data_IF_761626689928
#
_entry.id   IF_761626689928
#
_cell.length_a   1.000
_cell.length_b   1.000
_cell.length_c   1.000
_cell.angle_alpha   90.00
_cell.angle_beta   90.00
_cell.angle_gamma   90.00
#
_symmetry.space_group_name_H-M   'P 1'
#
loop_
_entity.id
_entity.type
_entity.pdbx_description
1 polymer ?
#
# COMPACT_ATOMS: atom_id res chain seq x y z
N UNK A 1 20.52 22.50 1.70
CA UNK A 1 19.33 22.87 2.61
C UNK A 1 17.93 22.04 2.59
N UNK A 2 16.89 22.33 3.69
CA UNK A 2 16.05 21.60 3.70
C UNK A 2 14.56 22.50 3.33
N UNK A 3 14.08 22.46 2.50
CA UNK A 3 12.88 23.16 2.63
C UNK A 3 11.95 22.59 3.79
N UNK A 4 10.54 23.80 3.74
CA UNK A 4 9.39 23.21 4.93
C UNK A 4 9.07 21.82 4.76
N UNK A 5 8.29 21.47 5.78
CA UNK A 5 7.87 20.62 6.04
C UNK A 5 6.06 20.44 4.83
N UNK A 6 6.33 19.35 4.58
CA UNK A 6 4.93 19.57 3.67
C UNK A 6 3.82 18.74 4.63
N UNK A 7 2.52 19.58 4.28
CA UNK A 7 1.30 19.32 5.49
C UNK A 7 0.44 18.51 4.46
N UNK A 8 0.68 16.93 4.82
CA UNK A 8 0.27 15.90 3.79
C UNK A 8 -1.04 15.40 4.05
N UNK A 9 -1.99 14.74 3.23
CA UNK A 9 -3.28 13.99 3.42
C UNK A 9 -3.12 13.14 4.64
N UNK A 10 -2.06 11.92 4.76
CA UNK A 10 -1.70 11.40 5.77
C UNK A 10 -0.52 10.79 5.48
N UNK A 11 -0.46 9.66 6.38
CA UNK A 11 1.44 9.65 7.16
C UNK A 11 1.82 10.57 7.20
N UNK A 12 1.49 11.18 8.32
CA UNK A 12 1.66 12.63 9.09
C UNK A 12 2.98 12.12 9.79
N UNK A 13 2.87 11.01 10.35
CA UNK A 13 4.59 10.71 11.28
C UNK A 13 5.54 10.56 10.69
N UNK A 14 5.51 11.05 9.13
CA UNK A 14 6.63 10.78 8.32
C UNK A 14 6.93 11.89 7.82
N UNK A 15 8.02 12.85 8.11
CA UNK A 15 8.56 13.65 7.33
C UNK A 15 9.02 13.90 5.83
N UNK A 16 8.18 14.74 5.29
CA UNK A 16 8.70 15.30 4.06
C UNK A 16 8.93 16.73 3.85
N UNK A 17 10.23 16.29 2.86
CA UNK A 17 11.10 17.37 2.55
C UNK A 17 11.52 17.85 1.29
N UNK A 18 11.37 19.09 0.65
CA UNK A 18 12.21 19.02 -0.50
C UNK A 18 13.45 19.11 -0.09
N UNK A 19 14.69 18.80 -0.30
CA UNK A 19 16.40 18.61 -0.46
C UNK A 19 16.65 19.73 -1.61
N UNK A 20 17.45 20.53 -1.57
CA UNK A 20 18.23 21.17 -2.14
C UNK A 20 19.67 21.46 -2.08
N UNK A 21 20.37 20.96 -2.96
CA UNK A 21 21.90 20.71 -3.16
C UNK A 21 22.38 22.36 -4.09
N UNK A 22 23.44 22.93 -3.75
CA UNK A 22 23.95 23.98 -4.11
C UNK A 22 25.50 23.99 -4.02
N UNK A 23 26.16 23.58 -4.98
CA UNK A 23 27.67 23.23 -5.28
C UNK A 23 27.75 22.28 -3.57
N UNK A 24 27.36 21.32 -3.59
CA UNK A 24 27.71 20.41 -2.77
C UNK A 24 29.10 19.51 -3.24
N UNK A 25 29.98 19.72 -2.37
CA UNK A 25 31.51 18.94 -2.92
C UNK A 25 31.25 17.43 -2.65
N UNK A 26 31.00 16.44 -2.80
CA UNK A 26 31.06 14.99 -2.47
C UNK A 26 32.66 14.55 -3.03
N UNK A 27 32.78 13.56 -1.72
CA UNK A 27 34.51 13.09 -1.84
C UNK A 27 33.83 11.96 -3.25
N UNK A 28 35.17 11.53 -3.91
CA UNK A 28 34.84 10.82 -4.87
C UNK A 28 34.54 9.34 -4.29
N UNK A 29 35.39 8.92 -3.14
CA UNK A 29 35.03 7.55 -2.54
C UNK A 29 33.75 7.15 -1.85
N UNK A 30 32.84 8.11 -1.95
CA UNK A 30 31.59 8.19 -1.27
C UNK A 30 30.37 7.97 -2.93
N UNK A 31 31.10 7.69 -3.97
CA UNK A 31 30.37 7.18 -5.18
C UNK A 31 29.84 6.14 -5.21
N UNK A 32 28.64 5.55 -5.30
CA UNK A 32 28.52 4.03 -5.34
C UNK A 32 28.37 3.73 -6.54
N UNK A 33 28.70 2.77 -6.59
CA UNK A 33 29.10 1.92 -8.51
C UNK A 33 29.84 2.69 -8.95
N UNK A 34 29.90 2.49 -10.47
CA UNK A 34 30.77 2.79 -11.46
C UNK A 34 29.68 4.31 -12.24
N UNK A 35 30.55 5.27 -12.85
CA UNK A 35 29.53 5.91 -13.57
C UNK A 35 28.32 5.64 -14.21
N UNK A 36 26.91 6.35 -14.25
CA UNK A 36 26.19 5.94 -15.02
C UNK A 36 25.29 4.89 -14.25
N UNK A 37 25.88 4.49 -13.11
CA UNK A 37 25.12 3.16 -12.49
C UNK A 37 23.85 3.76 -11.28
N UNK A 38 23.77 4.78 -11.18
CA UNK A 38 22.75 5.41 -10.41
C UNK A 38 21.14 4.94 -10.31
N UNK A 39 20.98 5.66 -11.92
CA UNK A 39 19.65 4.96 -12.38
C UNK A 39 19.49 3.20 -12.11
N UNK A 40 20.27 2.82 -12.92
CA UNK A 40 20.17 1.14 -12.15
C UNK A 40 19.83 0.84 -10.63
N UNK A 41 20.58 1.34 -9.96
CA UNK A 41 20.57 1.02 -8.83
C UNK A 41 19.33 1.75 -8.25
N UNK A 42 18.70 2.92 -8.32
CA UNK A 42 17.52 3.69 -8.03
C UNK A 42 16.48 2.32 -8.56
N UNK A 43 16.50 1.86 -9.57
CA UNK A 43 15.22 1.55 -10.02
C UNK A 43 15.24 -0.59 -9.51
N UNK A 44 16.67 -1.19 -9.20
CA UNK A 44 16.74 -2.09 -7.98
C UNK A 44 16.08 -1.57 -6.84
N UNK A 45 16.46 -0.72 -6.32
CA UNK A 45 15.83 -0.16 -4.96
C UNK A 45 14.53 -0.59 -5.00
N UNK A 46 13.42 0.03 -5.88
CA UNK A 46 12.34 0.17 -5.86
C UNK A 46 11.64 -0.69 -5.91
N UNK A 47 12.35 -1.60 -6.93
CA UNK A 47 11.99 -2.88 -6.73
C UNK A 47 11.12 -3.85 -5.65
N UNK A 48 12.49 -3.55 -4.57
CA UNK A 48 12.78 -4.40 -3.24
C UNK A 48 11.16 -3.08 -2.86
N UNK A 49 11.36 -1.96 -2.14
CA UNK A 49 9.97 -1.02 -1.65
C UNK A 49 9.22 -1.58 -2.41
N UNK A 50 8.88 -1.82 -3.49
CA UNK A 50 7.22 -2.45 -3.65
C UNK A 50 6.62 -3.37 -2.76
N UNK A 51 7.70 -4.17 -2.42
CA UNK A 51 6.94 -5.02 -1.64
C UNK A 51 6.81 -4.57 -0.05
N UNK A 52 7.40 -3.62 0.26
CA UNK A 52 7.29 -3.27 1.42
C UNK A 52 6.12 -2.39 1.89
N UNK A 53 6.01 -1.22 0.57
CA UNK A 53 4.81 -0.70 0.44
C UNK A 53 3.34 -1.78 0.15
N UNK A 54 3.64 -2.48 -0.53
CA UNK A 54 2.21 -4.01 -0.67
C UNK A 54 2.05 -4.31 0.46
N UNK A 55 2.89 -4.73 1.31
CA UNK A 55 3.39 -4.97 3.17
C UNK A 55 2.34 -3.69 4.17
N UNK A 56 2.54 -2.88 3.69
CA UNK A 56 2.22 -1.41 4.74
C UNK A 56 0.37 -1.33 4.04
N UNK A 57 0.06 -1.27 2.74
CA UNK A 57 -1.08 -1.03 2.23
C UNK A 57 -1.98 -2.43 2.90
N UNK A 58 -1.26 -3.60 2.53
CA UNK A 58 -1.65 -4.71 3.33
C UNK A 58 -2.15 -4.63 5.15
N UNK A 59 -1.13 -4.57 5.92
CA UNK A 59 -1.76 -3.92 7.02
C UNK A 59 -2.33 -2.76 7.04
N UNK A 60 -2.54 -1.63 6.68
CA UNK A 60 -3.41 -0.76 6.51
C UNK A 60 -5.34 -1.26 6.38
N UNK A 61 -5.50 -2.16 5.40
CA UNK A 61 -6.22 -2.86 4.98
C UNK A 61 -7.48 -3.69 6.04
N UNK A 62 -6.11 -4.27 6.43
CA UNK A 62 -6.48 -5.49 7.57
C UNK A 62 -6.95 -4.93 9.07
N UNK A 63 -5.99 -3.15 9.23
CA UNK A 63 -6.23 -2.89 10.51
C UNK A 63 -7.92 -2.05 10.39
N UNK A 64 -7.96 -1.53 9.14
CA UNK A 64 -9.66 -1.10 8.84
C UNK A 64 -10.48 -2.22 9.02
N UNK A 65 -10.24 -3.02 8.49
CA UNK A 65 -10.95 -4.24 8.70
C UNK A 65 -11.31 -4.95 10.00
N UNK A 66 -10.28 -4.89 10.87
CA UNK A 66 -10.19 -5.38 12.45
C UNK A 66 -11.05 -3.98 13.37
N UNK A 67 -11.07 -2.94 12.68
CA UNK A 67 -12.07 -1.97 12.81
C UNK A 67 -13.52 -1.70 13.05
N UNK A 68 -13.52 -2.03 11.78
CA UNK A 68 -14.86 -2.02 10.73
C UNK A 68 -15.78 -3.46 11.63
N UNK A 69 -15.55 -4.30 11.47
CA UNK A 69 -16.03 -6.38 12.23
C UNK A 69 -16.20 -5.49 13.48
N UNK A 70 -15.29 -5.38 14.34
CA UNK A 70 -15.12 -4.81 16.01
C UNK A 70 -16.91 -4.20 16.07
N UNK A 71 -16.65 -3.23 15.56
CA UNK A 71 -17.23 -2.02 15.67
C UNK A 71 -18.96 -2.26 15.32
N UNK A 72 -18.71 -3.40 14.40
CA UNK A 72 -20.04 -3.98 13.43
C UNK A 72 -20.84 -5.13 14.63
N UNK A 73 -20.06 -5.19 15.74
CA UNK A 73 -20.49 -6.03 16.67
C UNK A 73 -21.10 -5.47 17.91
N UNK A 74 -20.49 -4.43 18.12
CA UNK A 74 -20.97 -3.35 18.91
C UNK A 74 -22.28 -2.39 18.90
N UNK A 75 -22.00 -1.45 17.51
CA UNK A 75 -23.28 -0.89 16.96
C UNK A 75 -24.62 -1.89 16.80
N UNK A 76 -25.89 -1.11 17.05
CA UNK A 76 -26.97 -1.57 17.36
C UNK A 76 -27.74 -0.99 16.55
N UNK A 77 -28.58 -1.21 15.57
CA UNK A 77 -29.69 -0.76 14.71
C UNK A 77 -30.49 -1.40 14.04
N UNK A 78 -31.51 -1.28 14.28
CA UNK A 78 -32.80 -2.01 13.65
C UNK A 78 -33.51 -2.99 14.81
N UNK A 79 -32.80 -3.03 15.80
CA UNK A 79 -33.22 -3.94 16.71
C UNK A 79 -31.97 -5.20 16.90
N UNK A 80 -31.04 -5.17 16.59
CA UNK A 80 -30.05 -5.96 16.18
C UNK A 80 -28.32 -5.44 16.32
N UNK A 81 -27.29 -6.10 16.33
CA UNK A 81 -25.95 -5.10 16.22
C UNK A 81 -25.97 -5.50 14.61
N UNK A 82 -25.40 -4.24 13.72
CA UNK A 82 -25.30 -4.08 12.56
C UNK A 82 -24.86 -5.49 11.86
N UNK A 83 -23.68 -6.00 12.38
CA UNK A 83 -22.72 -7.50 11.50
C UNK A 83 -24.03 -8.45 10.92
N UNK A 84 -25.29 -8.29 11.59
CA UNK A 84 -26.40 -9.08 11.34
C UNK A 84 -27.31 -9.01 9.93
N UNK A 85 -26.92 -7.67 9.84
CA UNK A 85 -27.62 -7.14 8.61
C UNK A 85 -26.69 -7.13 7.41
N UNK A 86 -27.66 -8.09 6.45
CA UNK A 86 -26.85 -9.13 4.86
C UNK A 86 -25.74 -7.91 4.36
N UNK A 87 -26.22 -6.95 4.10
CA UNK A 87 -25.64 -5.80 3.57
C UNK A 87 -24.04 -5.35 4.22
N UNK A 88 -24.56 -5.53 5.15
CA UNK A 88 -22.92 -5.23 6.18
C UNK A 88 -22.19 -6.64 6.19
N UNK A 89 -22.62 -7.84 6.56
CA UNK A 89 -22.02 -8.83 6.59
C UNK A 89 -21.71 -9.76 5.10
N UNK A 90 -22.10 -9.27 3.96
CA UNK A 90 -21.64 -9.47 2.74
C UNK A 90 -19.98 -8.53 2.45
N UNK A 91 -20.23 -6.95 3.04
CA UNK A 91 -18.72 -6.22 2.99
C UNK A 91 -18.10 -6.90 3.79
N UNK A 92 -18.29 -7.16 4.79
CA UNK A 92 -17.06 -7.67 5.54
C UNK A 92 -16.71 -9.26 5.44
N UNK A 93 -17.31 -9.98 4.33
CA UNK A 93 -17.01 -11.10 3.72
C UNK A 93 -16.21 -10.67 2.70
N UNK A 94 -16.53 -10.27 2.28
CA UNK A 94 -15.78 -9.30 0.59
C UNK A 94 -14.08 -8.57 1.05
N UNK A 95 -14.42 -7.88 2.45
CA UNK A 95 -13.01 -7.33 2.77
C UNK A 95 -12.37 -8.25 3.20
N UNK A 96 -12.77 -9.56 4.00
CA UNK A 96 -11.26 -10.60 4.13
C UNK A 96 -11.12 -11.25 3.38
N UNK A 97 -12.08 -11.66 2.16
CA UNK A 97 -11.29 -12.25 1.05
C UNK A 97 -10.66 -11.79 0.26
N UNK A 98 -10.50 -10.64 -0.04
CA UNK A 98 -9.63 -9.26 -0.87
C UNK A 98 -8.78 -9.28 -0.12
N UNK A 99 -8.58 -8.95 1.11
CA UNK A 99 -7.36 -8.85 2.48
C UNK A 99 -6.48 -10.44 2.27
N UNK A 100 -7.19 -11.69 2.16
CA UNK A 100 -6.35 -12.36 1.93
C UNK A 100 -5.78 -13.08 0.78
N UNK A 101 -6.31 -12.55 -0.69
CA UNK A 101 -5.77 -12.45 -1.64
C UNK A 101 -4.74 -11.56 -2.08
N UNK A 102 -4.79 -10.39 -1.34
CA UNK A 102 -3.44 -9.16 -0.92
C UNK A 102 -2.42 -9.86 -0.89
N UNK A 103 -2.67 -10.61 0.78
CA UNK A 103 -1.97 -11.73 1.48
C UNK A 103 -0.90 -12.19 0.73
N UNK A 104 -1.64 -13.20 -0.11
CA UNK A 104 -0.81 -13.96 -0.83
C UNK A 104 -0.19 -13.82 -2.02
N UNK A 105 -0.26 -12.48 -2.40
CA UNK A 105 0.48 -11.56 -3.01
C UNK A 105 1.56 -11.46 -3.16
N UNK A 106 1.40 -10.62 -1.29
CA UNK A 106 2.68 -10.02 -1.31
C UNK A 106 3.58 -11.21 -0.80
N UNK A 107 2.98 -12.10 0.14
CA UNK A 107 4.06 -13.46 0.57
C UNK A 107 4.58 -13.84 -0.87
N UNK A 108 4.17 -14.19 -1.72
CA UNK A 108 4.89 -14.46 -3.11
C UNK A 108 5.73 -13.73 -3.47
N UNK A 109 5.68 -12.48 -4.05
CA UNK A 109 6.60 -11.62 -3.61
C UNK A 109 7.79 -11.35 -2.96
N UNK A 110 7.45 -11.31 -1.42
CA UNK A 110 8.88 -11.46 -1.20
C UNK A 110 9.44 -12.98 -0.93
N UNK A 111 8.51 -14.16 -0.95
CA UNK A 111 9.14 -15.45 -1.17
C UNK A 111 9.82 -15.52 -2.57
N UNK A 112 10.00 -14.78 -3.63
CA UNK A 112 10.70 -14.98 -4.95
C UNK A 112 11.64 -14.34 -4.69
N UNK A 113 11.68 -12.93 -3.73
CA UNK A 113 12.80 -12.41 -3.74
C UNK A 113 13.79 -13.12 -2.61
N UNK A 114 13.06 -13.62 -1.15
CA UNK A 114 13.85 -14.94 -0.31
C UNK A 114 14.86 -15.92 -1.63
N UNK A 115 14.33 -16.28 -2.70
CA UNK A 115 14.53 -17.33 -3.16
C UNK A 115 15.95 -16.68 -4.08
N UNK A 116 15.76 -15.28 -4.43
CA UNK A 116 16.72 -14.60 -5.68
C UNK A 116 16.05 -14.69 -7.22
N UNK A 117 14.86 -15.01 -7.47
CA UNK A 117 14.31 -15.60 -8.43
C UNK A 117 13.94 -13.72 -9.07
N UNK A 118 13.42 -13.68 -10.12
CA UNK A 118 13.34 -12.28 -10.59
C UNK A 118 11.33 -12.14 -9.79
N UNK A 119 11.65 -10.87 -9.18
CA UNK A 119 10.17 -10.74 -8.70
C UNK A 119 9.88 -9.12 -8.98
N UNK A 120 10.41 -8.76 -10.38
CA UNK A 120 10.06 -7.37 -10.64
C UNK A 120 8.40 -7.48 -10.92
N UNK A 121 7.83 -8.70 -11.27
CA UNK A 121 6.19 -8.40 -11.89
C UNK A 121 5.74 -8.79 -10.86
N UNK A 122 6.29 -9.72 -9.73
CA UNK A 122 5.80 -10.33 -8.81
C UNK A 122 5.02 -8.98 -7.48
N UNK A 123 5.90 -8.06 -7.40
CA UNK A 123 5.86 -7.07 -6.34
C UNK A 123 5.55 -6.15 -6.99
N UNK A 124 5.02 -5.90 -8.33
CA UNK A 124 4.47 -4.95 -8.51
C UNK A 124 3.00 -5.33 -8.82
N UNK A 125 2.50 -7.00 -9.13
CA UNK A 125 1.18 -7.26 -8.60
C UNK A 125 0.90 -7.10 -7.38
N UNK A 126 1.98 -7.57 -6.52
CA UNK A 126 1.64 -7.36 -5.22
C UNK A 126 1.27 -5.91 -4.30
N UNK A 127 1.90 -4.80 -4.88
CA UNK A 127 1.53 -3.42 -5.12
C UNK A 127 0.67 -2.75 -5.84
N UNK A 128 0.23 -3.23 -6.88
CA UNK A 128 -0.83 -2.95 -7.16
C UNK A 128 -2.47 -2.93 -6.34
N UNK A 129 -2.50 -4.37 -6.61
CA UNK A 129 -3.16 -5.52 -5.76
C UNK A 129 -3.74 -4.59 -4.09
N UNK A 130 -2.77 -4.85 -3.24
CA UNK A 130 -2.77 -4.46 -1.92
C UNK A 130 -2.87 -2.98 -1.59
N UNK A 131 -2.54 -1.95 -2.58
CA UNK A 131 -2.59 -0.62 -2.48
C UNK A 131 -4.41 -0.62 -3.22
N UNK A 132 -4.49 -0.85 -3.74
CA UNK A 132 -6.18 -0.73 -4.22
C UNK A 132 -6.93 -1.46 -3.17
N UNK A 133 -6.77 -2.65 -2.60
CA UNK A 133 -7.74 -3.01 -1.58
C UNK A 133 -7.94 -2.48 -0.60
N UNK A 134 -6.70 -1.79 -0.26
CA UNK A 134 -6.37 -0.55 1.04
C UNK A 134 -6.99 0.42 1.20
N UNK A 135 -7.44 1.17 -0.33
CA UNK A 135 -8.42 1.91 -0.74
C UNK A 135 -9.80 2.10 -0.21
N UNK A 136 -10.09 0.49 -0.69
CA UNK A 136 -12.00 0.40 -0.91
C UNK A 136 -11.70 -0.02 0.44
N UNK A 137 -11.09 -0.64 1.06
CA UNK A 137 -11.70 -1.52 2.41
C UNK A 137 -11.34 -0.14 3.35
N UNK A 138 -10.62 0.89 3.44
CA UNK A 138 -10.26 1.58 4.20
C UNK A 138 -12.18 2.93 4.09
N UNK A 139 -12.06 3.28 2.84
CA UNK A 139 -13.72 3.59 2.59
C UNK A 139 -14.77 2.96 2.90
N UNK A 140 -14.31 1.62 3.04
CA UNK A 140 -15.66 0.63 3.38
C UNK A 140 -15.93 0.39 5.00
N UNK A 141 -14.43 0.50 5.25
CA UNK A 141 -14.81 0.90 7.05
C UNK A 141 -15.28 2.33 7.51
N UNK A 142 -15.13 3.26 6.98
CA UNK A 142 -15.72 4.75 7.31
C UNK A 142 -17.41 4.31 6.99
N UNK A 143 -17.52 3.51 6.19
CA UNK A 143 -19.02 3.23 5.94
C UNK A 143 -19.77 2.54 6.58
N UNK A 144 -18.91 1.96 7.32
CA UNK A 144 -19.50 0.80 8.25
C UNK A 144 -19.44 1.34 9.40
N UNK A 145 -18.81 2.52 9.66
CA UNK A 145 -18.58 3.27 11.04
C UNK A 145 -19.81 4.06 11.12
N UNK A 146 -20.15 4.69 9.65
CA UNK A 146 -21.61 5.76 9.59
C UNK A 146 -20.51 7.36 10.34
N UNK A 147 -21.62 8.04 10.97
CA UNK A 147 -21.29 9.36 11.14
C UNK A 147 -19.85 9.20 12.27
N UNK A 148 -19.25 8.00 12.97
CA UNK A 148 -18.61 7.80 14.14
C UNK A 148 -17.63 7.12 13.09
N UNK A 149 -17.20 6.53 12.01
CA UNK A 149 -16.13 6.78 10.72
C UNK A 149 -15.73 7.96 10.26
N UNK A 150 -16.15 9.46 10.07
CA UNK A 150 -16.13 10.57 10.16
C UNK A 150 -15.49 11.17 10.85
N UNK A 151 -15.94 11.40 12.31
CA UNK A 151 -14.55 11.59 13.20
C UNK A 151 -13.57 11.44 13.89
N UNK A 152 -12.94 12.29 14.54
CA UNK A 152 -11.04 11.66 14.11
C UNK A 152 -10.99 10.60 15.55
N UNK A 153 -12.20 10.83 16.47
CA UNK A 153 -12.13 9.61 17.48
C UNK A 153 -11.99 8.15 16.88
N UNK A 154 -12.52 7.99 15.94
CA UNK A 154 -12.29 6.64 15.14
C UNK A 154 -11.28 6.67 14.36
N UNK A 155 -10.28 6.22 14.60
CA UNK A 155 -8.96 5.79 13.47
C UNK A 155 -9.13 5.25 12.19
N UNK A 156 -10.79 5.15 11.93
CA UNK A 156 -10.95 4.12 10.12
C UNK A 156 -10.34 5.40 9.55
N UNK A 157 -11.11 6.94 9.72
CA UNK A 157 -11.21 8.11 8.81
C UNK A 157 -9.28 8.19 8.10
N UNK A 158 -8.43 8.18 9.42
CA UNK A 158 -7.10 8.21 9.34
C UNK A 158 -6.28 6.57 8.55
N UNK A 159 -6.84 5.73 8.60
CA UNK A 159 -6.32 4.56 7.82
C UNK A 159 -7.01 4.70 6.60
N UNK A 160 -7.98 5.53 6.01
CA UNK A 160 -8.86 6.16 4.66
C UNK A 160 -7.26 7.36 4.39
N UNK A 161 -7.27 8.18 5.24
CA UNK A 161 -6.65 8.90 4.64
C UNK A 161 -5.02 8.01 4.03
N UNK A 162 -4.27 7.44 5.02
CA UNK A 162 -3.24 7.02 5.05
C UNK A 162 -3.02 5.84 3.62
N UNK A 163 -4.12 5.19 3.54
CA UNK A 163 -3.92 4.18 2.54
C UNK A 163 -3.66 4.94 0.99
N UNK A 164 -4.06 6.25 0.74
CA UNK A 164 -4.13 7.12 -0.33
C UNK A 164 -2.86 7.23 -1.04
N UNK A 165 -2.02 7.20 0.02
CA UNK A 165 -0.57 7.02 -0.61
C UNK A 165 0.08 5.70 -1.56
N UNK A 166 -0.09 4.80 -0.54
CA UNK A 166 0.13 3.53 -1.33
C UNK A 166 -0.35 3.27 -2.87
N UNK A 167 -0.84 3.74 -3.51
CA UNK A 167 -1.45 3.79 -5.06
C UNK A 167 -0.45 5.08 -5.25
N UNK A 168 0.66 5.93 -4.89
CA UNK A 168 1.29 6.87 -5.45
C UNK A 168 2.62 6.42 -5.03
N UNK A 169 3.28 6.61 -4.50
CA UNK A 169 4.55 6.47 -3.89
C UNK A 169 5.08 4.92 -4.43
N UNK A 170 6.65 4.71 -4.60
CA UNK A 170 7.26 3.59 -5.00
C UNK A 170 6.83 3.19 -6.16
N UNK A 171 6.43 3.87 -7.28
CA UNK A 171 5.83 4.00 -8.60
C UNK A 171 3.91 3.68 -8.30
N UNK A 172 3.48 4.76 -9.29
CA UNK A 172 2.00 4.82 -9.22
C UNK A 172 1.49 3.71 -9.80
N UNK A 173 -0.03 3.37 -9.08
CA UNK A 173 -0.48 2.35 -9.76
C UNK A 173 -0.74 1.94 -11.67
N UNK A 174 -0.43 3.38 -12.36
CA UNK A 174 0.11 2.95 -13.46
C UNK A 174 1.30 2.35 -13.62
N UNK A 175 2.22 2.75 -13.54
CA UNK A 175 3.63 2.66 -12.96
C UNK A 175 3.72 0.77 -13.06
N UNK A 176 2.54 0.68 -11.82
CA UNK A 176 2.36 -1.22 -11.83
C UNK A 176 2.20 -1.74 -12.94
N UNK A 177 1.17 -1.22 -13.49
CA UNK A 177 0.72 -1.93 -14.59
C UNK A 177 1.41 -1.86 -16.14
N UNK A 178 2.41 -0.69 -16.14
CA UNK A 178 3.30 -0.86 -16.87
C UNK A 178 4.58 -1.64 -17.08
N UNK A 179 4.96 -1.72 -15.91
CA UNK A 179 5.45 -3.17 -15.05
C UNK A 179 5.52 -4.27 -15.65
N UNK A 180 3.78 -5.33 -14.53
CA UNK A 180 3.21 -6.02 -15.29
C UNK A 180 2.84 -6.38 -17.17
N UNK A 181 2.73 -5.26 -17.34
CA UNK A 181 2.31 -5.72 -19.05
C UNK A 181 3.55 -6.27 -19.60
N UNK A 182 4.65 -5.31 -19.43
CA UNK A 182 6.11 -5.55 -20.22
C UNK A 182 6.16 -6.76 -19.36
N UNK A 183 6.39 -6.98 -18.62
CA UNK A 183 6.43 -8.47 -17.92
C UNK A 183 5.49 -9.83 -19.00
N UNK A 184 4.46 -9.11 -18.71
CA UNK A 184 3.61 -10.35 -19.87
C UNK A 184 3.93 -10.52 -21.18
N UNK A 185 4.35 -9.52 -21.82
CA UNK A 185 4.12 -9.42 -23.57
C UNK A 185 5.62 -9.80 -23.92
N UNK A 186 7.06 -9.73 -22.59
CA UNK A 186 8.16 -10.08 -23.35
C UNK A 186 8.35 -11.51 -22.86
N UNK A 187 6.81 -12.62 -22.63
CA UNK A 187 6.62 -14.06 -22.08
C UNK A 187 7.27 -14.23 -20.79
N UNK A 188 7.83 -13.20 -20.17
CA UNK A 188 7.90 -13.68 -18.48
C UNK A 188 6.99 -13.76 -17.98
N UNK A 189 6.35 -15.23 -18.35
CA UNK A 189 4.84 -16.20 -17.82
C UNK A 189 5.46 -16.42 -16.37
N UNK A 190 4.49 -15.74 -15.17
CA UNK A 190 5.13 -16.91 -14.18
C UNK A 190 4.47 -18.24 -14.35
N UNK A 191 5.67 -19.03 -14.50
CA UNK A 191 5.54 -20.73 -14.47
C UNK A 191 5.04 -20.55 -12.82
N UNK A 192 3.71 -21.25 -13.13
CA UNK A 192 3.18 -21.74 -11.85
C UNK A 192 3.82 -22.69 -11.30
#
# INVERSE_FOLDING_TARGET
MWGPKEDKLGIRGSDTHTLQFNDVKVPKENRIGEDGFGFKFAMKTLSGGRIGIAAQALGIAAGAYELALKYSKERKAFGTEICNHQAIAFKLADMHTEIEAARMLVMKAAWDKDQGNNYDMSSAMAKLYASKVAMEHTVEAVQIHGGNGFVKDYHVERLMRDAKITQIYEGTSEIQKIVISRGIIKGLMLLL
#
